data_IF_272440587557
#
_entry.id   IF_272440587557
#
_cell.length_a   1.000
_cell.length_b   1.000
_cell.length_c   1.000
_cell.angle_alpha   90.00
_cell.angle_beta   90.00
_cell.angle_gamma   90.00
#
_symmetry.space_group_name_H-M   'P 1'
#
loop_
_entity.id
_entity.type
_entity.pdbx_description
1 polymer ?
#
# COMPACT_ATOMS: atom_id res chain seq x y z
N UNK A 1 6.09 2.34 -25.28
CA UNK A 1 5.45 3.00 -24.47
C UNK A 1 5.69 2.34 -22.88
N UNK A 2 6.01 2.56 -22.42
CA UNK A 2 6.52 1.49 -20.46
C UNK A 2 5.46 0.51 -20.44
N UNK A 3 5.86 -0.61 -20.21
CA UNK A 3 5.24 -1.66 -19.92
C UNK A 3 4.35 -1.43 -18.18
N UNK A 4 2.85 -1.55 -17.98
CA UNK A 4 2.12 -1.10 -16.77
C UNK A 4 2.72 -2.01 -15.82
N UNK A 5 2.72 -1.53 -14.60
CA UNK A 5 2.77 -2.83 -13.86
C UNK A 5 1.54 -3.50 -13.01
N UNK A 6 0.53 -3.05 -13.16
CA UNK A 6 -0.92 -3.71 -13.66
C UNK A 6 -1.05 -2.88 -14.46
N UNK A 7 -2.07 -3.99 -15.21
CA UNK A 7 -3.63 -3.87 -16.29
C UNK A 7 -4.85 -4.44 -15.62
N UNK A 8 -5.83 -3.77 -16.10
CA UNK A 8 -7.09 -4.48 -15.10
C UNK A 8 -7.88 -4.52 -16.29
N UNK A 9 -9.01 -5.60 -16.75
CA UNK A 9 -9.79 -5.71 -17.58
C UNK A 9 -10.88 -6.32 -17.49
N UNK A 10 -11.86 -5.28 -17.75
CA UNK A 10 -13.35 -5.57 -17.43
C UNK A 10 -13.71 -5.93 -15.82
N UNK A 11 -12.73 -5.93 -14.82
CA UNK A 11 -12.90 -6.37 -13.33
C UNK A 11 -14.08 -6.04 -12.96
N UNK A 12 -15.23 -6.70 -12.25
CA UNK A 12 -16.33 -7.04 -11.57
C UNK A 12 -15.66 -7.52 -10.09
N UNK A 13 -15.96 -6.26 -8.96
CA UNK A 13 -15.72 -7.10 -7.71
C UNK A 13 -17.05 -6.80 -6.86
N UNK A 14 -17.21 -8.31 -5.63
CA UNK A 14 -17.68 -8.21 -4.83
C UNK A 14 -18.06 -9.58 -4.00
N UNK A 15 -18.87 -9.79 -3.50
CA UNK A 15 -19.34 -11.09 -2.95
C UNK A 15 -20.64 -11.64 -3.44
N UNK A 16 -21.87 -11.16 -2.91
CA UNK A 16 -22.99 -11.85 -3.59
C UNK A 16 -23.71 -10.69 -4.71
N UNK A 17 -23.58 -9.34 -4.70
CA UNK A 17 -23.95 -8.63 -5.64
C UNK A 17 -22.20 -7.65 -5.92
N UNK A 18 -22.01 -7.38 -7.10
CA UNK A 18 -21.12 -5.97 -7.26
C UNK A 18 -21.19 -5.26 -6.90
N UNK A 19 -19.74 -4.99 -5.98
CA UNK A 19 -19.83 -3.45 -5.52
C UNK A 19 -18.76 -2.71 -6.45
N UNK A 20 -18.25 -2.86 -7.20
CA UNK A 20 -17.89 -2.19 -8.49
C UNK A 20 -17.41 -2.76 -9.84
N UNK A 21 -17.90 -2.17 -10.89
CA UNK A 21 -18.31 -3.09 -12.11
C UNK A 21 -17.27 -2.59 -13.36
N UNK A 22 -16.81 -3.30 -14.34
CA UNK A 22 -16.65 -2.94 -15.50
C UNK A 22 -15.33 -2.18 -15.52
N UNK A 23 -14.16 -2.44 -14.71
CA UNK A 23 -13.04 -1.36 -14.22
C UNK A 23 -12.25 -1.88 -15.24
N UNK A 24 -11.41 -1.20 -16.40
CA UNK A 24 -10.45 -1.24 -17.44
C UNK A 24 -9.52 -0.37 -17.09
N UNK A 25 -8.43 -0.31 -16.44
CA UNK A 25 -7.19 0.75 -16.30
C UNK A 25 -6.03 0.14 -16.11
N UNK A 26 -4.91 1.06 -16.48
CA UNK A 26 -3.54 0.16 -16.06
C UNK A 26 -2.78 1.13 -14.75
N UNK A 27 -1.98 0.65 -14.71
CA UNK A 27 -0.94 1.38 -13.46
C UNK A 27 0.23 1.38 -13.97
N UNK A 28 1.17 2.39 -14.12
CA UNK A 28 2.52 2.70 -14.19
C UNK A 28 3.31 3.26 -13.17
N UNK A 29 4.94 2.93 -13.44
CA UNK A 29 5.94 3.09 -12.68
C UNK A 29 5.71 4.59 -11.81
N UNK A 30 6.13 4.82 -10.78
CA UNK A 30 5.82 6.29 -9.73
C UNK A 30 4.62 6.75 -10.15
N UNK A 31 3.52 5.64 -9.90
CA UNK A 31 2.12 6.36 -9.82
C UNK A 31 2.17 6.38 -8.38
N UNK A 32 1.55 7.16 -7.43
CA UNK A 32 0.49 7.04 -6.40
C UNK A 32 -0.83 7.21 -6.59
N UNK A 33 -1.48 6.04 -6.30
CA UNK A 33 -3.11 6.17 -6.38
C UNK A 33 -3.48 5.63 -4.97
N UNK A 34 -4.55 7.09 -4.70
CA UNK A 34 -5.51 6.92 -3.52
C UNK A 34 -6.87 6.38 -4.16
N UNK A 35 -7.24 5.21 -3.03
CA UNK A 35 -8.57 4.61 -3.48
C UNK A 35 -9.56 5.25 -2.54
N UNK A 36 -10.77 5.94 -3.05
CA UNK A 36 -11.42 7.03 -2.32
C UNK A 36 -12.84 6.64 -2.55
N UNK A 37 -13.65 6.79 -1.43
CA UNK A 37 -14.96 6.88 -1.57
C UNK A 37 -15.75 6.23 -0.02
N UNK A 38 -17.32 6.05 -0.20
CA UNK A 38 -17.47 5.99 1.25
C UNK A 38 -17.54 4.62 1.93
N UNK A 39 -18.12 4.49 3.10
CA UNK A 39 -17.31 3.04 3.92
C UNK A 39 -18.04 2.15 3.22
N UNK A 40 -17.70 1.00 3.06
CA UNK A 40 -18.16 -0.42 2.87
C UNK A 40 -18.67 -0.28 1.01
N UNK A 41 -18.07 0.45 0.88
CA UNK A 41 -18.25 0.78 -1.25
C UNK A 41 -17.53 -0.40 -2.08
N UNK A 42 -16.48 -0.91 -1.23
CA UNK A 42 -15.85 -1.79 -2.07
C UNK A 42 -14.24 -1.69 -2.32
N UNK A 43 -13.95 -0.35 -1.33
CA UNK A 43 -12.26 -0.01 -1.36
C UNK A 43 -11.30 -1.39 -1.29
N UNK A 44 -11.49 -1.81 0.16
CA UNK A 44 -10.54 -2.87 0.46
C UNK A 44 -10.87 -4.41 -0.39
N UNK A 45 -11.73 -4.65 -0.38
CA UNK A 45 -12.46 -5.44 -1.73
C UNK A 45 -11.15 -5.39 -2.59
N UNK A 46 -11.56 -4.13 -3.70
CA UNK A 46 -10.55 -4.08 -4.86
C UNK A 46 -9.06 -4.33 -4.29
N UNK A 47 -8.56 -3.43 -3.59
CA UNK A 47 -7.06 -3.77 -3.15
C UNK A 47 -6.78 -5.47 -2.59
N UNK A 48 -7.80 -5.89 -2.23
CA UNK A 48 -7.72 -7.31 -1.51
C UNK A 48 -7.89 -8.50 -3.27
N UNK A 49 -8.45 -8.17 -3.90
CA UNK A 49 -8.66 -8.67 -5.63
C UNK A 49 -7.38 -8.41 -6.08
N UNK A 50 -6.72 -7.11 -6.54
CA UNK A 50 -5.72 -6.71 -6.82
C UNK A 50 -4.40 -7.93 -6.05
N UNK A 51 -4.63 -7.84 -4.42
CA UNK A 51 -3.17 -8.66 -4.02
C UNK A 51 -3.70 -10.18 -4.55
N UNK A 52 -4.46 -10.42 -5.05
CA UNK A 52 -4.84 -11.97 -5.34
C UNK A 52 -5.47 -12.83 -3.72
N UNK A 53 -6.22 -11.87 -2.85
CA UNK A 53 -6.94 -12.58 -1.84
C UNK A 53 -8.20 -12.87 -2.18
N UNK A 54 -8.98 -11.79 -2.63
CA UNK A 54 -10.24 -12.63 -3.46
C UNK A 54 -10.66 -12.36 -5.02
N UNK A 55 -11.30 -13.60 -5.16
CA UNK A 55 -11.59 -13.54 -6.59
C UNK A 55 -12.08 -12.44 -7.34
N UNK A 56 -12.28 -12.26 -8.23
CA UNK A 56 -12.73 -11.06 -9.51
C UNK A 56 -14.15 -12.19 -9.38
N UNK A 57 -14.97 -11.12 -9.67
CA UNK A 57 -16.55 -11.73 -10.25
C UNK A 57 -16.65 -12.02 -11.33
N UNK A 58 -15.76 -10.78 -12.25
CA UNK A 58 -16.05 -11.11 -13.76
C UNK A 58 -14.74 -10.36 -14.19
N UNK A 59 -14.13 -10.02 -15.13
CA UNK A 59 -12.88 -9.84 -15.72
C UNK A 59 -11.47 -10.67 -15.50
N UNK A 60 -10.72 -9.86 -15.73
CA UNK A 60 -9.28 -10.27 -14.95
C UNK A 60 -8.29 -9.18 -14.85
N UNK A 61 -7.02 -9.42 -14.36
CA UNK A 61 -6.23 -8.58 -13.96
C UNK A 61 -4.60 -9.04 -14.00
N UNK A 62 -3.93 -8.65 -14.47
CA UNK A 62 -2.51 -8.93 -14.71
C UNK A 62 -1.28 -7.92 -14.29
N UNK A 63 -0.47 -9.18 -13.07
CA UNK A 63 0.58 -8.17 -12.76
C UNK A 63 2.15 -8.49 -13.57
N UNK A 64 2.70 -7.21 -13.86
CA UNK A 64 3.78 -6.96 -14.43
C UNK A 64 4.95 -6.89 -13.68
N UNK A 65 4.81 -7.82 -12.21
CA UNK A 65 6.14 -7.95 -11.59
C UNK A 65 6.89 -8.91 -11.48
N UNK A 66 7.97 -8.05 -10.71
CA UNK A 66 9.08 -9.65 -10.34
C UNK A 66 7.95 -10.55 -9.20
N UNK A 67 8.17 -11.94 -9.65
CA UNK A 67 7.86 -12.75 -8.77
C UNK A 67 8.22 -13.12 -7.19
N UNK A 68 9.29 -12.33 -7.08
CA UNK A 68 9.45 -12.57 -5.70
C UNK A 68 9.53 -10.90 -5.02
N UNK A 69 8.97 -10.89 -4.19
CA UNK A 69 8.85 -9.87 -3.73
C UNK A 69 8.03 -8.48 -4.32
N UNK A 70 7.69 -8.52 -6.09
CA UNK A 70 7.35 -7.72 -6.64
C UNK A 70 6.23 -6.72 -6.35
N UNK A 71 5.23 -7.36 -5.32
CA UNK A 71 4.20 -7.35 -4.74
C UNK A 71 4.29 -6.51 -3.08
N UNK A 72 4.07 -5.52 -2.49
CA UNK A 72 3.75 -5.76 -1.20
C UNK A 72 2.31 -5.18 -0.82
N UNK A 73 1.97 -5.83 0.13
CA UNK A 73 1.13 -5.66 0.65
C UNK A 73 0.57 -5.34 2.06
N UNK A 74 0.22 -4.32 2.85
CA UNK A 74 0.22 -3.93 4.48
C UNK A 74 -1.88 -3.77 4.56
N UNK A 75 -2.12 -4.71 5.10
CA UNK A 75 -3.52 -4.62 5.37
C UNK A 75 -4.24 -4.06 6.33
N UNK A 76 -5.40 -3.72 6.57
CA UNK A 76 -6.07 -3.04 7.47
C UNK A 76 -5.76 -3.48 8.64
N UNK A 77 -5.93 -4.71 9.16
CA UNK A 77 -5.26 -5.68 9.96
C UNK A 77 -4.10 -5.94 9.63
N UNK A 78 -3.31 -5.24 10.25
CA UNK A 78 -1.46 -5.30 9.93
C UNK A 78 -0.94 -6.83 9.53
N UNK A 79 -1.48 -7.73 10.30
CA UNK A 79 -0.82 -9.16 10.45
C UNK A 79 0.73 -9.02 10.51
N UNK A 80 0.91 -8.35 12.11
CA UNK A 80 1.73 -8.60 12.52
C UNK A 80 2.06 -10.06 13.64
N UNK A 81 3.23 -10.65 13.98
CA UNK A 81 3.60 -11.47 14.44
C UNK A 81 4.01 -10.93 15.69
N UNK A 82 3.15 -11.07 17.27
CA UNK A 82 2.75 -10.85 18.29
C UNK A 82 4.08 -10.45 19.41
N UNK A 83 4.26 -11.37 19.32
CA UNK A 83 5.65 -12.48 20.36
C UNK A 83 6.67 -11.57 19.69
N UNK A 84 6.91 -11.50 18.57
CA UNK A 84 8.12 -11.11 17.60
C UNK A 84 8.26 -9.64 17.70
N UNK A 85 10.10 -9.91 17.69
CA UNK A 85 10.34 -8.46 17.85
C UNK A 85 9.95 -7.25 16.79
N UNK A 86 10.55 -6.05 16.60
CA UNK A 86 9.31 -5.13 15.51
C UNK A 86 10.89 -5.84 14.39
N UNK A 87 12.22 -5.96 14.77
CA UNK A 87 13.44 -6.32 13.73
C UNK A 87 12.78 -7.85 13.14
N UNK A 88 12.26 -8.52 13.74
CA UNK A 88 12.09 -10.24 13.28
C UNK A 88 10.83 -9.38 12.13
N UNK A 89 9.43 -8.97 12.43
CA UNK A 89 8.24 -8.52 11.91
C UNK A 89 9.01 -7.89 10.59
N UNK A 90 10.34 -6.65 10.68
CA UNK A 90 9.98 -5.97 9.77
C UNK A 90 11.09 -6.84 8.44
N UNK A 91 12.32 -7.55 9.33
CA UNK A 91 12.44 -8.47 8.20
C UNK A 91 11.60 -9.75 7.60
N UNK A 92 11.10 -10.22 8.27
CA UNK A 92 10.02 -10.86 7.03
C UNK A 92 9.54 -10.37 5.88
N UNK A 93 9.61 -9.01 5.56
CA UNK A 93 9.07 -7.97 4.55
C UNK A 93 10.38 -8.01 3.26
N UNK A 94 11.73 -8.02 4.11
CA UNK A 94 13.25 -8.63 3.32
C UNK A 94 12.93 -9.31 2.91
N UNK A 95 13.07 -10.32 4.06
CA UNK A 95 12.87 -12.03 3.19
C UNK A 95 11.96 -12.39 2.12
N UNK A 96 11.10 -11.64 2.11
CA UNK A 96 10.00 -12.00 0.61
C UNK A 96 10.84 -11.53 -0.79
N UNK A 97 11.86 -10.60 -0.96
CA UNK A 97 12.60 -9.87 -1.88
C UNK A 97 13.76 -10.58 -2.26
N UNK A 98 14.09 -10.78 -1.09
CA UNK A 98 15.55 -11.51 -0.68
C UNK A 98 15.72 -12.65 -0.09
N UNK A 99 15.76 -13.74 -0.48
CA UNK A 99 15.81 -15.29 0.03
C UNK A 99 16.96 -15.00 0.60
N UNK A 100 17.09 -16.43 1.11
CA UNK A 100 18.30 -17.01 2.52
C UNK A 100 18.84 -17.62 1.57
N UNK A 101 19.67 -16.88 0.51
CA UNK A 101 21.10 -17.23 -0.48
C UNK A 101 22.57 -16.60 0.26
N UNK A 102 23.63 -17.72 0.19
CA UNK A 102 24.71 -17.12 0.41
C UNK A 102 25.15 -15.28 -0.07
N UNK A 103 25.96 -14.52 0.28
CA UNK A 103 26.20 -13.06 -0.13
C UNK A 103 24.86 -11.73 0.26
N UNK A 104 23.49 -12.51 0.51
CA UNK A 104 22.24 -11.35 0.67
C UNK A 104 22.28 -11.27 1.75
N UNK A 105 22.45 -11.94 3.03
CA UNK A 105 22.71 -11.42 3.94
C UNK A 105 22.69 -9.85 4.83
N UNK A 106 23.79 -9.43 4.21
CA UNK A 106 24.19 -7.64 4.63
C UNK A 106 23.56 -7.17 4.34
N UNK A 107 23.14 -6.90 2.76
CA UNK A 107 22.16 -6.24 2.18
C UNK A 107 20.27 -6.61 2.76
N UNK A 108 20.07 -7.54 3.26
CA UNK A 108 18.90 -7.81 3.77
C UNK A 108 18.84 -7.05 5.65
N UNK A 109 19.97 -7.25 6.00
CA UNK A 109 20.29 -6.70 7.35
C UNK A 109 20.30 -5.12 7.44
N UNK A 110 20.93 -4.78 5.96
CA UNK A 110 20.86 -3.35 5.82
C UNK A 110 19.25 -2.58 5.11
N UNK A 111 18.48 -3.13 4.09
CA UNK A 111 17.26 -3.12 4.49
C UNK A 111 16.36 -2.82 5.34
N UNK A 112 16.64 -4.11 6.33
CA UNK A 112 15.60 -3.96 7.57
C UNK A 112 16.09 -2.94 8.25
N UNK A 113 17.45 -2.13 8.91
CA UNK A 113 17.93 -1.71 9.87
C UNK A 113 17.31 -0.10 9.24
N UNK A 114 17.58 0.24 7.64
CA UNK A 114 16.91 1.36 6.90
C UNK A 114 15.25 1.49 7.34
N UNK A 115 14.99 0.70 7.23
CA UNK A 115 13.54 0.57 7.16
C UNK A 115 12.95 1.07 8.52
N UNK A 116 13.49 0.49 9.44
CA UNK A 116 13.21 0.46 11.28
C UNK A 116 13.68 2.21 11.36
N UNK A 117 14.98 2.51 10.36
CA UNK A 117 15.20 4.05 10.73
C UNK A 117 14.76 5.16 10.68
N UNK A 118 13.91 4.59 9.26
CA UNK A 118 13.00 5.54 8.41
C UNK A 118 11.86 5.90 9.14
N UNK A 119 11.28 5.25 10.10
CA UNK A 119 9.97 5.09 10.55
C UNK A 119 10.27 5.04 11.85
N UNK A 120 11.48 5.56 12.66
CA UNK A 120 11.57 6.51 13.50
C UNK A 120 11.60 5.22 14.53
N UNK A 121 11.37 3.60 14.63
CA UNK A 121 11.93 2.74 15.73
C UNK A 121 13.30 2.34 16.27
N UNK A 122 14.04 2.79 16.00
CA UNK A 122 15.63 2.22 15.99
C UNK A 122 15.79 2.02 17.80
N UNK A 123 15.10 2.71 18.29
CA UNK A 123 14.92 2.44 19.78
C UNK A 123 14.19 1.43 20.50
N UNK A 124 13.45 1.08 19.37
CA UNK A 124 12.52 -0.27 19.65
C UNK A 124 12.21 -1.81 18.74
N UNK A 125 14.18 -1.76 18.04
CA UNK A 125 14.03 -2.94 17.47
C UNK A 125 14.08 -4.50 18.16
N UNK A 126 14.47 -4.20 19.13
CA UNK A 126 14.51 -5.62 19.76
C UNK A 126 12.76 -5.48 20.57
N UNK A 127 11.73 -4.78 20.65
CA UNK A 127 11.03 -4.79 21.70
C UNK A 127 10.17 -5.70 21.16
N UNK A 128 9.05 -6.95 21.68
CA UNK A 128 8.05 -7.72 21.38
C UNK A 128 7.19 -6.66 20.92
N UNK A 129 6.36 -7.14 20.04
CA UNK A 129 5.25 -5.90 19.15
C UNK A 129 4.25 -5.67 19.87
N UNK A 130 4.42 -6.78 20.60
CA UNK A 130 2.56 -6.77 21.98
C UNK A 130 2.83 -5.42 22.98
N UNK A 131 3.83 -4.59 23.17
CA UNK A 131 4.46 -3.48 23.64
C UNK A 131 4.45 -2.34 23.08
N UNK A 132 4.10 -2.47 21.91
CA UNK A 132 3.66 -1.04 21.17
C UNK A 132 2.06 -0.74 20.75
N UNK A 133 2.69 0.92 20.43
CA UNK A 133 0.60 1.50 20.29
C UNK A 133 1.01 1.34 19.07
N UNK A 134 -0.59 1.52 19.15
CA UNK A 134 -1.67 1.28 17.52
C UNK A 134 -0.68 2.07 16.61
N UNK A 135 -0.10 3.20 16.62
CA UNK A 135 0.46 4.02 15.66
C UNK A 135 2.16 3.22 15.43
N UNK A 136 2.81 2.95 16.39
CA UNK A 136 4.01 1.98 16.27
C UNK A 136 3.52 0.88 15.39
N UNK A 137 2.54 0.44 15.40
CA UNK A 137 2.18 -0.98 15.05
C UNK A 137 2.45 -0.50 13.56
N UNK A 138 1.55 0.37 12.89
CA UNK A 138 1.42 1.12 11.85
C UNK A 138 2.44 1.30 11.32
N UNK A 139 3.87 2.00 11.76
CA UNK A 139 5.21 1.60 11.67
C UNK A 139 5.64 0.67 11.36
N UNK A 140 5.91 -0.35 12.39
CA UNK A 140 6.14 -1.54 11.92
C UNK A 140 5.86 -2.28 10.42
N UNK A 141 4.89 -1.98 10.55
CA UNK A 141 4.07 -2.52 8.78
C UNK A 141 4.06 -2.07 7.84
N UNK A 142 4.25 -0.84 8.10
CA UNK A 142 4.76 0.12 7.05
C UNK A 142 6.52 -0.51 7.01
N UNK A 143 7.41 -0.13 8.07
CA UNK A 143 8.53 -0.75 7.63
C UNK A 143 8.92 -1.54 7.04
N UNK A 144 7.77 -2.78 7.55
CA UNK A 144 8.23 -4.77 6.90
C UNK A 144 7.81 -4.17 5.40
N UNK A 145 6.87 -3.39 4.74
CA UNK A 145 6.43 -3.33 3.50
C UNK A 145 7.94 -2.81 2.56
N UNK A 146 8.56 -1.75 3.54
CA UNK A 146 9.41 -0.68 2.98
C UNK A 146 10.56 -1.89 2.46
N UNK A 147 10.79 -2.37 3.58
CA UNK A 147 12.16 -3.56 3.96
C UNK A 147 12.06 -4.33 2.52
N UNK A 148 10.59 -5.00 2.15
CA UNK A 148 10.37 -5.71 1.00
C UNK A 148 11.39 -4.83 -0.24
N UNK A 149 11.37 -3.59 -0.81
CA UNK A 149 10.76 -2.64 -1.81
C UNK A 149 10.50 -2.94 -2.79
N UNK A 150 8.82 -3.35 -2.10
CA UNK A 150 7.99 -3.96 -3.72
C UNK A 150 8.05 -2.44 -5.14
N UNK A 151 7.60 -3.43 -6.25
CA UNK A 151 7.44 -2.80 -7.26
C UNK A 151 6.35 -1.98 -7.33
N UNK A 152 5.21 -2.65 -7.11
CA UNK A 152 3.73 -2.24 -6.71
C UNK A 152 3.43 -2.57 -4.52
N UNK A 153 2.96 -1.41 -3.98
CA UNK A 153 2.96 -1.13 -2.51
C UNK A 153 1.17 -0.93 -2.74
N UNK A 154 0.47 -2.78 -2.19
CA UNK A 154 -0.62 -1.94 -1.74
C UNK A 154 -1.04 -2.13 -0.34
N UNK A 155 -1.89 -0.72 0.26
CA UNK A 155 -1.95 -0.75 1.27
C UNK A 155 -3.40 -0.22 1.88
N UNK A 156 -3.42 -0.42 2.64
CA UNK A 156 -5.29 -0.44 3.28
C UNK A 156 -5.65 0.63 4.61
N UNK A 157 -5.78 1.58 4.59
CA UNK A 157 -6.00 2.51 5.69
C UNK A 157 -4.91 2.51 6.13
N UNK A 158 -3.87 2.63 5.97
CA UNK A 158 -2.30 2.61 6.25
C UNK A 158 -2.25 3.62 7.17
N UNK A 159 -2.27 5.03 6.78
CA UNK A 159 -2.16 6.14 7.65
C UNK A 159 -3.13 6.41 8.63
N UNK A 160 -3.94 5.46 8.77
CA UNK A 160 -5.39 5.51 9.76
C UNK A 160 -4.76 5.71 11.45
N UNK A 161 -5.41 6.18 12.29
CA UNK A 161 -5.35 6.04 13.85
C UNK A 161 -3.66 6.57 13.77
N UNK A 162 -3.11 7.57 12.89
CA UNK A 162 -1.90 8.04 12.94
C UNK A 162 -2.06 9.51 13.80
N UNK A 163 -1.17 10.01 14.47
CA UNK A 163 -0.97 11.45 14.74
C UNK A 163 -0.23 12.12 13.58
N UNK A 164 -0.68 13.78 13.29
CA UNK A 164 0.41 14.29 11.86
C UNK A 164 1.39 14.39 11.75
N UNK A 165 2.14 14.26 12.85
CA UNK A 165 3.71 14.11 12.99
C UNK A 165 4.06 12.89 12.63
N UNK A 166 3.08 11.70 12.83
CA UNK A 166 3.92 9.90 12.49
C UNK A 166 3.05 9.96 11.17
N UNK A 167 1.83 10.84 10.29
CA UNK A 167 2.01 10.86 9.11
C UNK A 167 2.86 11.54 8.33
N UNK A 168 3.51 12.26 8.75
CA UNK A 168 4.42 12.97 7.92
C UNK A 168 5.92 12.00 7.68
N UNK A 169 6.18 11.64 8.81
CA UNK A 169 7.65 10.49 8.91
C UNK A 169 7.16 9.06 8.00
N UNK A 170 5.71 8.95 8.03
CA UNK A 170 5.83 8.16 7.08
C UNK A 170 5.38 7.95 5.65
N UNK A 171 5.09 9.40 5.07
CA UNK A 171 4.71 9.82 4.00
C UNK A 171 6.11 9.52 3.39
N UNK A 172 7.06 10.41 4.34
CA UNK A 172 8.58 11.14 3.83
C UNK A 172 8.93 9.59 3.38
N UNK A 173 9.02 8.38 4.39
CA UNK A 173 9.35 7.22 3.79
C UNK A 173 9.10 6.01 2.82
N UNK A 174 7.46 6.59 2.50
CA UNK A 174 6.98 6.44 1.24
C UNK A 174 7.37 6.56 0.32
N UNK A 175 7.49 8.25 0.43
CA UNK A 175 7.99 8.85 -1.32
C UNK A 175 9.14 8.26 -1.15
N UNK A 176 10.64 7.76 -0.88
CA UNK A 176 11.51 7.54 -1.06
C UNK A 176 11.70 6.04 -1.58
N UNK A 177 10.52 4.94 -1.58
CA UNK A 177 10.11 3.72 -2.07
C UNK A 177 9.88 4.23 -3.53
N UNK A 178 8.82 5.44 -3.70
CA UNK A 178 8.11 6.21 -5.13
C UNK A 178 9.40 6.31 -5.87
N UNK A 179 10.47 7.63 -5.49
CA UNK A 179 11.89 7.96 -5.72
C UNK A 179 12.26 6.98 -6.76
N UNK A 180 11.94 5.80 -6.16
CA UNK A 180 13.12 4.73 -6.41
C UNK A 180 11.84 4.02 -8.09
N UNK A 181 11.25 4.41 -8.25
CA UNK A 181 10.35 4.38 -9.52
C UNK A 181 9.54 3.13 -9.26
N UNK A 182 8.71 2.90 -7.24
CA UNK A 182 7.65 2.11 -7.40
C UNK A 182 6.32 2.65 -7.18
N UNK A 183 5.28 2.28 -7.28
CA UNK A 183 4.29 2.78 -6.98
C UNK A 183 3.33 1.97 -5.82
N UNK A 184 2.28 2.69 -5.40
CA UNK A 184 1.41 2.72 -4.44
C UNK A 184 -0.11 3.18 -4.77
N UNK A 185 -1.18 1.96 -4.65
CA UNK A 185 -2.31 2.10 -4.37
C UNK A 185 -2.35 1.96 -2.93
N UNK A 186 -3.34 3.00 -2.21
CA UNK A 186 -3.54 3.25 -0.89
C UNK A 186 -4.86 3.58 -0.63
N UNK A 187 -5.72 2.59 -0.10
CA UNK A 187 -7.38 2.95 0.86
C UNK A 187 -6.87 4.41 1.70
N UNK A 188 -7.44 5.12 1.82
CA UNK A 188 -7.23 6.86 2.61
C UNK A 188 -9.01 7.30 2.66
N UNK A 189 -8.98 7.93 4.10
CA UNK A 189 -9.77 8.81 4.01
C UNK A 189 -9.94 10.18 4.77
N UNK A 190 -9.04 10.25 4.67
CA UNK A 190 -8.55 12.00 5.11
C UNK A 190 -7.98 12.30 3.95
N UNK A 191 -8.86 13.53 3.19
CA UNK A 191 -8.20 14.47 1.76
C UNK A 191 -7.18 15.14 2.42
N UNK A 192 -6.81 15.38 3.54
CA UNK A 192 -5.75 15.93 4.00
C UNK A 192 -4.03 15.15 3.59
N UNK A 193 -4.64 13.82 3.83
CA UNK A 193 -3.17 12.62 3.64
C UNK A 193 -3.15 12.46 1.77
N UNK A 194 -4.58 12.42 1.09
CA UNK A 194 -4.69 12.42 -0.13
C UNK A 194 -3.40 13.23 -0.91
N UNK A 195 -4.09 14.78 -0.62
CA UNK A 195 -3.18 15.51 -0.82
C UNK A 195 -1.86 15.98 -0.93
N UNK A 196 -1.21 15.63 0.36
CA UNK A 196 -0.56 15.83 0.80
C UNK A 196 0.38 14.51 -0.55
N UNK A 197 0.08 13.32 -0.92
CA UNK A 197 0.87 12.05 -1.79
C UNK A 197 0.36 11.97 -2.81
N UNK A 198 -0.94 12.06 -3.46
CA UNK A 198 -1.43 10.88 -4.43
C UNK A 198 -0.91 11.59 -5.37
N UNK A 199 -1.00 11.12 -6.57
CA UNK A 199 -0.81 11.91 -7.91
C UNK A 199 -2.13 11.56 -8.99
N UNK A 200 -2.70 10.57 -8.41
CA UNK A 200 -3.87 9.83 -9.20
C UNK A 200 -4.83 9.26 -8.32
N UNK A 201 -5.97 9.50 -9.02
CA UNK A 201 -7.34 9.13 -7.87
C UNK A 201 -8.18 8.32 -8.29
N UNK A 202 -8.83 7.27 -7.29
CA UNK A 202 -9.55 6.23 -8.01
C UNK A 202 -10.41 6.49 -6.95
N UNK A 203 -11.85 7.34 -7.62
CA UNK A 203 -12.92 7.75 -7.00
C UNK A 203 -14.05 6.24 -7.21
N UNK A 204 -14.54 5.44 -6.03
CA UNK A 204 -15.28 4.34 -6.05
C UNK A 204 -16.99 5.42 -5.61
N UNK A 205 -17.87 5.26 -6.76
CA UNK A 205 -19.10 5.69 -6.63
C UNK A 205 -20.31 5.14 -7.35
N UNK A 206 -21.55 4.55 -7.07
CA UNK A 206 -22.43 4.44 -7.47
C UNK A 206 -22.44 2.99 -8.22
N UNK A 207 -20.91 1.88 -7.58
CA UNK A 207 -20.62 0.81 -8.76
C UNK A 207 -19.54 1.08 -9.53
N UNK A 208 -19.29 2.31 -9.85
CA UNK A 208 -18.36 2.48 -10.72
C UNK A 208 -17.06 3.45 -10.30
N UNK A 209 -15.99 2.97 -10.88
CA UNK A 209 -14.42 3.74 -10.44
C UNK A 209 -14.01 4.48 -11.32
N UNK A 210 -14.42 5.92 -10.52
CA UNK A 210 -13.82 7.15 -11.75
C UNK A 210 -12.02 7.30 -11.73
N UNK A 211 -11.50 6.93 -12.68
CA UNK A 211 -10.39 7.21 -12.68
C UNK A 211 -9.95 8.70 -13.22
N UNK A 212 -9.09 9.67 -12.24
CA UNK A 212 -8.76 11.03 -12.30
C UNK A 212 -7.74 11.66 -12.15
N UNK A 213 -7.02 12.57 -12.47
CA UNK A 213 -5.95 13.13 -11.67
C UNK A 213 -6.13 13.81 -10.20
N UNK A 214 -5.18 14.30 -9.52
CA UNK A 214 -5.26 14.98 -8.05
C UNK A 214 -6.28 16.22 -8.73
N UNK A 215 -5.79 16.71 -9.56
CA UNK A 215 -5.79 18.27 -10.12
C UNK A 215 -7.68 18.00 -11.01
N UNK A 216 -7.80 17.28 -11.05
CA UNK A 216 -9.48 16.93 -11.71
C UNK A 216 -10.05 16.53 -10.28
N UNK A 217 -9.44 15.88 -9.60
CA UNK A 217 -10.61 15.73 -8.26
C UNK A 217 -10.82 16.51 -7.54
N UNK A 218 -9.79 17.70 -6.74
CA UNK A 218 -9.41 18.64 -6.37
C UNK A 218 -10.48 19.57 -7.11
N UNK A 219 -10.43 20.03 -8.10
CA UNK A 219 -11.63 20.59 -8.60
C UNK A 219 -13.42 20.40 -8.68
N UNK A 220 -13.44 19.21 -8.27
CA UNK A 220 -14.71 18.57 -8.16
C UNK A 220 -15.04 18.97 -6.69
N UNK A 221 -14.44 18.23 -5.50
CA UNK A 221 -14.56 19.13 -4.45
C UNK A 221 -15.01 20.45 -4.41
N UNK A 222 -13.91 21.40 -5.07
CA UNK A 222 -14.22 22.65 -4.97
C UNK A 222 -16.28 23.41 -5.51
N UNK A 223 -16.32 22.56 -6.39
CA UNK A 223 -17.61 22.44 -7.06
C UNK A 223 -18.87 21.86 -5.94
N UNK A 224 -18.53 21.16 -5.23
CA UNK A 224 -19.53 20.61 -4.82
C UNK A 224 -19.74 20.85 -3.10
N UNK A 225 -18.75 22.18 -2.64
CA UNK A 225 -19.11 23.22 -1.38
C UNK A 225 -19.74 24.24 -1.60
#
# INVERSE_FOLDING_TARGET
MAVPLLTISDLSIGFKEDLVRDVSLEVHSGEIIAVLGPSGIGKTTLVRTIAGLVHPRQGSFELNLPAQGGLGYIPQRLGLVRHASVYHNVNLGARASLPVLKGKREERIERVKSAISALGLKDKIHEPIRRLSGGQLRRVATARALAQRPKLLLADEFLSELDHSTVDVVIKAVQTLIDTGNSIIMVEHHEENVEMIATRIWLIENEQLLDMSIEEWQRRQEEEE
#
